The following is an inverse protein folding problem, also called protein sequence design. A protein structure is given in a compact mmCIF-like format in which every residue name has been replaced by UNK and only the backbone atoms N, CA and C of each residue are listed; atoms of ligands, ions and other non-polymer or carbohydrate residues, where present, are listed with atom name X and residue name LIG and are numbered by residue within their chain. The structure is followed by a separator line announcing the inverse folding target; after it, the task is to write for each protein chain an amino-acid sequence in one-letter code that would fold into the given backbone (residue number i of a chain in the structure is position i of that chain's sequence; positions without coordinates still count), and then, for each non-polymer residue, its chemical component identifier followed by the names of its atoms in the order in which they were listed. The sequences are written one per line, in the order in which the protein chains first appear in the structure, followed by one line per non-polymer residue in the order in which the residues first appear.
data_IF_220761809139
#
_entry.id   IF_220761809139
#
_cell.length_a   1.000
_cell.length_b   1.000
_cell.length_c   1.000
_cell.angle_alpha   90.00
_cell.angle_beta   90.00
_cell.angle_gamma   90.00
#
_symmetry.space_group_name_H-M   'P 1'
#
loop_
_entity.id
_entity.type
_entity.pdbx_description
1 polymer ?
#
# COMPACT_ATOMS: atom_id res chain seq x y z
N UNK A 1 -22.07 4.00 26.58
CA UNK A 1 -21.98 5.83 26.45
C UNK A 1 -20.04 6.01 25.92
N UNK A 2 -21.26 6.28 23.98
CA UNK A 2 -19.83 6.76 23.13
C UNK A 2 -19.34 7.84 23.61
N UNK A 3 -18.31 8.30 23.61
CA UNK A 3 -17.67 9.68 23.70
C UNK A 3 -17.37 9.89 22.67
N UNK A 4 -17.31 11.88 22.53
CA UNK A 4 -17.23 11.90 21.05
C UNK A 4 -15.97 11.83 20.45
N UNK A 5 -15.16 11.89 21.03
CA UNK A 5 -13.52 11.16 21.06
C UNK A 5 -13.59 10.20 20.23
N UNK A 6 -14.48 8.59 20.70
CA UNK A 6 -14.53 7.60 20.51
C UNK A 6 -14.93 7.31 18.34
N UNK A 7 -16.35 8.42 18.46
CA UNK A 7 -16.74 8.70 17.47
C UNK A 7 -15.89 8.99 15.96
N UNK A 8 -15.03 10.35 16.99
CA UNK A 8 -14.25 10.99 15.94
C UNK A 8 -12.69 10.01 15.07
N UNK A 9 -12.30 8.92 16.62
CA UNK A 9 -11.37 7.96 15.87
C UNK A 9 -12.07 6.98 15.53
N UNK A 10 -13.42 6.84 14.79
CA UNK A 10 -13.69 5.64 14.51
C UNK A 10 -14.16 6.07 13.07
N UNK A 11 -14.79 7.52 12.85
CA UNK A 11 -14.49 8.26 11.65
C UNK A 11 -13.10 8.39 10.53
N UNK A 12 -12.09 8.44 11.51
CA UNK A 12 -10.89 8.47 11.14
C UNK A 12 -10.87 7.07 10.26
N UNK A 13 -10.58 6.35 11.52
CA UNK A 13 -9.83 4.79 10.80
C UNK A 13 -10.78 4.18 9.72
N UNK A 14 -12.00 4.60 9.28
CA UNK A 14 -13.26 4.29 8.42
C UNK A 14 -12.76 5.15 6.85
N UNK A 15 -12.25 6.27 6.83
CA UNK A 15 -11.50 6.66 6.32
C UNK A 15 -10.55 6.77 5.61
N UNK A 16 -9.39 6.23 6.49
CA UNK A 16 -8.19 5.55 6.36
C UNK A 16 -8.08 4.69 5.57
N UNK A 17 -9.33 3.13 6.29
CA UNK A 17 -9.12 2.01 5.29
C UNK A 17 -9.74 2.26 3.95
N UNK A 18 -10.99 3.49 3.84
CA UNK A 18 -11.70 3.25 2.52
C UNK A 18 -10.11 4.13 1.43
N UNK A 19 -9.71 5.41 2.08
CA UNK A 19 -8.56 5.48 1.57
C UNK A 19 -7.14 4.56 0.94
N UNK A 20 -7.34 3.77 1.28
CA UNK A 20 -6.01 2.92 1.18
C UNK A 20 -6.72 1.65 0.27
N UNK A 21 -8.07 1.11 0.74
CA UNK A 21 -8.56 0.20 -0.62
C UNK A 21 -8.86 1.20 -2.08
N UNK A 22 -8.99 2.12 -2.02
CA UNK A 22 -9.40 3.30 -3.08
C UNK A 22 -7.86 3.58 -3.83
N UNK A 23 -6.72 3.63 -3.30
CA UNK A 23 -5.39 3.58 -3.63
C UNK A 23 -5.18 2.34 -3.92
N UNK A 24 -5.18 1.26 -4.00
CA UNK A 24 -4.89 -0.13 -3.91
C UNK A 24 -5.74 -0.32 -5.43
N UNK A 25 -6.94 0.08 -5.16
CA UNK A 25 -7.75 -0.16 -6.83
C UNK A 25 -6.95 0.94 -7.83
N UNK A 26 -6.79 1.92 -7.69
CA UNK A 26 -6.27 2.90 -8.42
C UNK A 26 -4.84 2.75 -8.98
N UNK A 27 -3.47 2.05 -8.29
CA UNK A 27 -2.95 1.32 -8.73
C UNK A 27 -2.76 0.74 -9.24
N UNK A 28 -3.72 -0.82 -9.18
CA UNK A 28 -3.75 -1.85 -9.63
C UNK A 28 -4.64 -1.55 -11.15
N UNK A 29 -5.30 -0.49 -11.53
CA UNK A 29 -6.29 -0.08 -12.97
C UNK A 29 -4.90 0.37 -13.55
N UNK A 30 -3.99 1.57 -12.51
CA UNK A 30 -2.87 1.73 -13.76
C UNK A 30 -1.85 0.84 -13.63
N UNK A 31 -1.50 0.05 -13.25
CA UNK A 31 -0.79 -1.38 -13.73
C UNK A 31 -1.46 -2.10 -14.92
N UNK A 32 -2.64 -2.51 -15.00
CA UNK A 32 -3.71 -3.03 -16.08
C UNK A 32 -3.43 -2.10 -17.46
N UNK A 33 -3.24 -0.67 -17.24
CA UNK A 33 -3.51 -0.16 -18.29
C UNK A 33 -2.71 0.11 -19.10
N UNK A 34 -1.29 0.39 -18.11
CA UNK A 34 -0.17 0.14 -18.66
C UNK A 34 0.42 -1.11 -19.37
N UNK A 35 -0.01 -2.66 -18.68
CA UNK A 35 0.19 -3.48 -19.56
C UNK A 35 -0.65 -3.72 -20.68
N UNK A 36 -1.84 -2.39 -20.98
CA UNK A 36 -2.60 -2.81 -22.33
C UNK A 36 -1.51 -2.06 -23.44
N UNK A 37 -1.44 -0.41 -22.41
CA UNK A 37 -0.96 0.50 -23.78
C UNK A 37 0.34 0.58 -24.45
N UNK A 38 1.38 -0.05 -23.41
CA UNK A 38 2.72 -0.07 -23.77
C UNK A 38 3.49 -1.58 -24.61
N UNK A 39 3.79 -1.23 -26.17
CA UNK A 39 4.88 -2.86 -26.67
C UNK A 39 6.02 -3.00 -26.11
N UNK A 40 5.73 -3.92 -25.23
CA UNK A 40 6.36 -5.04 -24.86
C UNK A 40 8.01 -5.62 -25.80
N UNK A 41 8.88 -5.23 -25.92
CA UNK A 41 9.69 -5.81 -26.86
C UNK A 41 11.22 -6.01 -26.00
N UNK A 42 11.96 -7.25 -26.67
CA UNK A 42 12.83 -7.60 -26.32
C UNK A 42 13.93 -6.52 -25.23
N UNK A 43 14.33 -7.44 -24.19
CA UNK A 43 15.32 -6.70 -23.52
C UNK A 43 16.50 -6.32 -23.76
N UNK A 44 16.86 -4.59 -24.27
CA UNK A 44 17.89 -4.07 -24.47
C UNK A 44 17.70 -2.22 -23.77
N UNK A 45 18.94 -1.74 -24.50
CA UNK A 45 18.47 -0.09 -24.32
C UNK A 45 17.66 0.45 -24.87
N UNK A 46 16.38 0.10 -24.58
CA UNK A 46 15.31 0.87 -25.49
C UNK A 46 14.54 1.51 -24.02
N UNK A 47 13.84 2.34 -24.95
CA UNK A 47 12.04 3.23 -24.05
C UNK A 47 11.20 1.91 -23.52
N UNK A 48 10.89 0.80 -24.56
CA UNK A 48 10.33 -0.43 -23.78
C UNK A 48 10.90 -1.24 -22.85
N UNK A 49 12.05 -0.85 -22.40
CA UNK A 49 12.61 -1.46 -21.54
C UNK A 49 12.27 -0.97 -19.57
N UNK A 50 12.10 0.20 -20.14
CA UNK A 50 11.57 1.17 -19.10
C UNK A 50 10.32 0.95 -18.91
N UNK A 51 9.54 0.69 -19.74
CA UNK A 51 8.08 0.46 -19.37
C UNK A 51 8.16 -1.06 -18.92
N UNK A 52 8.51 -1.73 -18.50
CA UNK A 52 8.42 -2.81 -18.44
C UNK A 52 9.07 -2.60 -16.91
N UNK A 53 10.41 -1.94 -16.98
CA UNK A 53 10.80 -1.60 -15.11
C UNK A 53 9.54 -1.27 -14.61
N UNK A 54 9.31 0.17 -15.18
CA UNK A 54 8.04 0.71 -14.61
C UNK A 54 6.64 -0.05 -14.51
N UNK A 55 6.25 -0.91 -15.00
CA UNK A 55 5.38 -1.88 -14.60
C UNK A 55 5.64 -2.65 -13.65
N UNK A 56 7.05 -3.34 -13.47
CA UNK A 56 7.60 -4.45 -12.66
C UNK A 56 7.55 -2.89 -10.88
N UNK A 57 7.48 -1.93 -11.15
CA UNK A 57 7.82 -1.02 -10.17
C UNK A 57 6.54 -0.63 -9.19
N UNK A 58 5.69 -0.68 -10.04
CA UNK A 58 3.87 -0.20 -10.11
C UNK A 58 3.97 -1.46 -9.70
N UNK A 59 3.55 -2.50 -10.11
CA UNK A 59 3.75 -4.05 -9.54
C UNK A 59 3.72 -4.46 -8.21
N UNK A 60 5.21 -3.70 -7.85
CA UNK A 60 5.32 -3.70 -6.01
C UNK A 60 4.83 -2.65 -5.31
N UNK A 61 4.87 -1.57 -5.99
CA UNK A 61 4.01 -0.73 -5.27
C UNK A 61 2.16 -1.13 -4.92
N UNK A 62 1.81 -1.58 -5.78
CA UNK A 62 0.23 -2.33 -4.93
C UNK A 62 0.47 -3.93 -4.25
N UNK A 63 1.76 -4.53 -4.20
CA UNK A 63 1.44 -5.84 -3.32
C UNK A 63 1.99 -4.88 -1.93
N UNK A 64 2.92 -3.89 -1.85
CA UNK A 64 2.99 -3.07 -0.30
C UNK A 64 1.80 -2.51 -0.36
N UNK A 65 1.10 -2.17 -0.81
CA UNK A 65 -0.04 -1.35 -0.76
C UNK A 65 -1.04 -2.39 0.09
N UNK A 66 -1.06 -3.52 -0.55
CA UNK A 66 -2.52 -4.81 -0.39
C UNK A 66 -1.41 -5.02 1.37
N UNK A 67 -0.11 -5.31 1.42
CA UNK A 67 0.57 -5.58 2.61
C UNK A 67 0.05 -4.77 3.66
N UNK A 68 0.07 -3.59 3.83
CA UNK A 68 -0.70 -2.53 4.42
C UNK A 68 -1.85 -2.73 5.18
N UNK A 69 -2.68 -3.33 3.50
CA UNK A 69 -4.14 -3.24 4.35
C UNK A 69 -4.28 -4.22 5.06
N UNK A 70 -3.72 -5.35 4.84
CA UNK A 70 -3.60 -6.61 5.17
C UNK A 70 -3.13 -6.86 7.56
N UNK A 71 -2.03 -5.79 7.11
CA UNK A 71 -1.36 -5.36 8.53
C UNK A 71 -2.29 -4.59 9.46
N UNK A 72 -3.22 -3.70 8.94
CA UNK A 72 -4.41 -3.11 9.41
C UNK A 72 -5.35 -3.65 9.87
N UNK A 73 -5.56 -4.78 9.16
CA UNK A 73 -6.61 -5.55 9.80
C UNK A 73 -6.66 -6.55 10.74
N UNK A 74 -5.10 -6.90 10.61
CA UNK A 74 -4.57 -7.72 11.70
C UNK A 74 -4.28 -6.85 13.16
N UNK A 75 -3.83 -5.52 12.88
CA UNK A 75 -3.89 -4.83 14.04
C UNK A 75 -5.44 -4.66 14.82
N UNK A 76 -6.35 -4.62 14.12
CA UNK A 76 -8.06 -4.13 14.65
C UNK A 76 -8.60 -5.78 15.27
N UNK A 77 -7.90 -7.01 14.54
CA UNK A 77 -8.10 -8.60 15.20
C UNK A 77 -7.36 -8.13 16.48
N UNK A 78 -6.36 -7.83 16.60
CA UNK A 78 -5.82 -8.37 17.70
C UNK A 78 -5.90 -7.13 19.02
N UNK A 79 -6.33 -6.67 18.31
CA UNK A 79 -7.05 -4.46 19.08
C UNK A 79 -7.57 -5.35 19.92
N UNK A 80 -8.90 -6.38 19.02
CA UNK A 80 -10.21 -7.17 19.46
C UNK A 80 -9.92 -8.28 20.98
N UNK A 81 -9.21 -8.82 20.33
CA UNK A 81 -8.60 -9.80 21.57
C UNK A 81 -8.15 -9.68 22.48
N UNK A 82 -6.84 -7.92 22.63
CA UNK A 82 -6.84 -7.25 23.73
C UNK A 82 -7.72 -6.80 24.60
N UNK A 83 -9.38 -6.14 23.67
CA UNK A 83 -10.28 -5.84 24.74
C UNK A 83 -10.71 -7.11 25.41
N UNK A 84 -11.02 -8.13 24.87
CA UNK A 84 -11.54 -9.44 24.90
C UNK A 84 -11.04 -10.25 26.03
N UNK A 85 -9.80 -9.89 26.07
CA UNK A 85 -8.86 -10.35 27.29
C UNK A 85 -9.15 -9.38 28.95
N UNK A 86 -9.31 -8.08 28.57
CA UNK A 86 -9.77 -7.44 29.59
C UNK A 86 -10.67 -7.59 30.21
N UNK A 87 -11.76 -7.63 29.32
CA UNK A 87 -13.13 -7.94 29.82
C UNK A 87 -13.08 -8.98 30.47
N UNK A 88 -12.70 -10.36 29.67
CA UNK A 88 -12.77 -11.63 30.76
C UNK A 88 -11.53 -11.57 32.18
N UNK A 89 -11.09 -10.57 32.21
CA UNK A 89 -9.91 -10.43 33.42
C UNK A 89 -8.86 -11.54 32.51
N UNK A 90 -8.36 -11.75 31.73
CA UNK A 90 -7.45 -13.30 31.04
C UNK A 90 -6.54 -12.15 31.20
N UNK A 91 -5.35 -12.28 32.08
CA UNK A 91 -4.00 -11.57 31.80
C UNK A 91 -3.14 -12.13 30.55
N UNK A 92 -3.58 -13.51 30.40
CA UNK A 92 -2.56 -14.01 29.41
C UNK A 92 -2.79 -13.28 27.62
N UNK A 93 -4.40 -13.52 27.51
CA UNK A 93 -5.04 -12.74 26.43
C UNK A 93 -4.62 -10.98 26.49
N UNK A 94 -4.93 -10.52 27.42
CA UNK A 94 -4.52 -9.16 27.41
C UNK A 94 -2.83 -9.12 27.18
N UNK A 95 -1.88 -9.69 27.58
CA UNK A 95 -0.82 -9.56 26.79
C UNK A 95 -0.30 -9.81 25.59
N UNK A 96 -0.64 -10.79 24.87
CA UNK A 96 -0.65 -11.59 23.84
C UNK A 96 -1.29 -10.78 23.33
N UNK A 97 -2.36 -9.83 22.88
CA UNK A 97 -3.08 -9.51 21.89
C UNK A 97 -2.49 -7.86 22.10
N UNK A 98 -2.06 -7.42 23.10
CA UNK A 98 -1.11 -6.25 23.24
C UNK A 98 0.39 -6.41 22.46
N UNK A 99 0.70 -6.86 22.73
CA UNK A 99 2.43 -7.50 21.85
C UNK A 99 1.77 -7.66 20.38
N UNK A 100 0.80 -8.50 19.95
CA UNK A 100 0.82 -8.85 18.60
C UNK A 100 0.39 -7.22 17.92
N UNK A 101 -1.06 -6.61 18.69
CA UNK A 101 -1.23 -5.47 17.94
C UNK A 101 0.27 -4.15 18.13
N UNK A 102 0.91 -4.56 18.71
CA UNK A 102 2.29 -3.19 18.91
C UNK A 102 3.24 -3.82 17.72
N UNK A 103 3.58 -5.21 17.33
CA UNK A 103 4.04 -5.76 16.71
C UNK A 103 3.65 -5.15 15.01
N UNK A 104 2.68 -5.75 14.57
CA UNK A 104 1.72 -5.37 13.41
C UNK A 104 1.63 -3.79 13.16
N UNK A 105 1.54 -2.68 14.09
CA UNK A 105 1.76 -1.55 13.96
C UNK A 105 2.71 -1.30 13.67
N UNK A 106 3.99 -1.19 14.17
CA UNK A 106 5.27 -1.26 13.69
C UNK A 106 5.96 -1.32 12.44
N UNK A 107 5.30 -2.59 11.81
CA UNK A 107 5.46 -2.95 10.86
C UNK A 107 4.80 -2.14 9.68
N UNK A 108 3.29 -1.40 9.71
CA UNK A 108 2.60 -0.35 9.14
C UNK A 108 3.45 0.74 9.06
N UNK A 109 4.35 1.01 9.64
CA UNK A 109 5.09 2.22 8.91
C UNK A 109 5.79 1.90 8.62
N UNK A 110 6.68 0.93 8.37
CA UNK A 110 7.64 0.62 6.70
C UNK A 110 6.93 -0.04 6.11
N UNK A 111 5.74 0.06 5.23
CA UNK A 111 5.32 -0.42 4.75
C UNK A 111 4.60 1.02 4.18
N UNK A 112 4.60 1.55 4.81
CA UNK A 112 3.74 3.16 4.32
C UNK A 112 4.77 4.32 3.63
N UNK A 113 6.06 4.33 4.41
CA UNK A 113 7.22 4.67 3.09
C UNK A 113 7.35 4.18 2.35
N UNK A 114 7.25 2.59 2.43
CA UNK A 114 7.82 1.80 1.25
C UNK A 114 6.85 2.33 -0.40
N UNK A 115 5.79 2.17 0.59
CA UNK A 115 4.93 2.13 -0.72
C UNK A 115 5.17 3.54 -1.57
N UNK A 116 5.00 4.50 -0.77
CA UNK A 116 4.91 6.14 -1.64
C UNK A 116 6.06 6.43 -1.74
N UNK A 117 7.24 5.50 -1.42
CA UNK A 117 8.67 5.69 -2.41
C UNK A 117 8.44 5.06 -3.52
N UNK A 118 7.66 3.85 -3.80
CA UNK A 118 7.56 2.89 -4.88
C UNK A 118 6.71 3.79 -5.93
N UNK A 119 5.65 4.32 -5.18
CA UNK A 119 4.62 5.04 -6.54
C UNK A 119 5.38 6.50 -7.02
N UNK A 120 6.07 7.12 -6.08
CA UNK A 120 6.72 8.38 -6.87
C UNK A 120 7.89 7.45 -7.58
N UNK A 121 8.39 6.87 -7.21
CA UNK A 121 9.51 6.18 -8.20
C UNK A 121 9.05 5.54 -9.55
N UNK A 122 8.17 4.88 -9.44
CA UNK A 122 7.09 4.81 -10.83
C UNK A 122 6.50 6.07 -11.49
N UNK A 123 6.17 6.81 -10.99
CA UNK A 123 5.75 8.40 -11.88
C UNK A 123 7.06 8.48 -12.57
N UNK A 124 8.14 8.97 -11.60
CA UNK A 124 9.58 9.33 -12.31
C UNK A 124 9.94 8.37 -13.12
N UNK A 125 9.71 7.05 -13.40
CA UNK A 125 10.22 5.99 -14.32
C UNK A 125 8.74 6.70 -15.74
N UNK A 126 7.63 6.41 -15.32
CA UNK A 126 6.68 6.57 -16.47
C UNK A 126 7.30 8.05 -17.22
N UNK A 127 7.42 8.98 -16.32
CA UNK A 127 7.88 10.62 -17.01
C UNK A 127 9.04 10.36 -17.98
N UNK A 128 9.92 9.62 -17.53
CA UNK A 128 11.34 9.82 -18.02
C UNK A 128 11.36 8.78 -19.18
N UNK A 129 10.65 7.78 -19.27
CA UNK A 129 10.27 7.00 -20.16
C UNK A 129 9.50 7.59 -21.37
N UNK A 130 8.58 8.21 -20.94
CA UNK A 130 7.42 9.24 -22.01
C UNK A 130 8.65 9.95 -22.55
N UNK A 131 9.66 10.99 -22.03
CA UNK A 131 9.95 12.02 -22.56
C UNK A 131 11.43 11.21 -23.41
N UNK A 132 12.22 10.32 -23.02
CA UNK A 132 12.99 9.52 -23.93
C UNK A 132 12.52 9.19 -25.12
N UNK A 133 11.06 8.77 -25.14
CA UNK A 133 10.61 8.53 -26.40
C UNK A 133 10.13 9.50 -27.38
N UNK A 134 9.74 10.54 -26.54
CA UNK A 134 9.55 11.88 -27.18
C UNK A 134 11.23 12.20 -28.20
N UNK A 135 12.08 12.31 -27.60
CA UNK A 135 13.24 12.66 -27.97
C UNK A 135 13.48 11.70 -29.17
N UNK A 136 13.61 10.42 -29.02
CA UNK A 136 13.87 9.66 -29.81
C UNK A 136 12.85 9.58 -31.29
N UNK A 137 11.95 10.11 -31.13
CA UNK A 137 10.68 9.81 -32.53
C UNK A 137 11.01 11.60 -33.26
N UNK A 138 11.75 12.57 -32.50
CA UNK A 138 12.08 13.84 -32.97
C UNK A 138 13.55 13.85 -33.41
N UNK A 139 14.25 12.86 -33.61
CA UNK A 139 15.91 13.03 -33.83
C UNK A 139 16.61 11.53 -34.79
#
# INVERSE_FOLDING_TARGET
MSTPSNEMHKQYLDANSKADHFLLGAIVAACAYLAQSNPYAPLGMNPQTLFLIDLIVLGLAAFFAYRRVENAVQVIKYNAMFLEGFENRNEAKFLEGRRLANDYAESTILHRHVRNSLIALGFVLYVTAKIWMAYKLVG
#
